data_IF_083869974658
#
_entry.id   IF_083869974658
#
_cell.length_a   1.000
_cell.length_b   1.000
_cell.length_c   1.000
_cell.angle_alpha   90.00
_cell.angle_beta   90.00
_cell.angle_gamma   90.00
#
_symmetry.space_group_name_H-M   'P 1'
#
loop_
_entity.id
_entity.type
_entity.pdbx_description
1 polymer ?
#
# COMPACT_ATOMS: atom_id res chain seq x y z
N UNK A 1 11.56 -41.12 22.95
CA UNK A 1 11.52 -39.41 23.41
C UNK A 1 10.82 -39.14 22.14
N UNK A 2 9.52 -38.55 21.66
CA UNK A 2 8.49 -38.35 20.81
C UNK A 2 8.92 -36.63 21.29
N UNK A 3 9.85 -35.77 20.26
CA UNK A 3 9.18 -34.36 20.58
C UNK A 3 7.90 -34.18 19.72
N UNK A 4 7.47 -33.14 20.74
CA UNK A 4 5.67 -32.90 20.13
C UNK A 4 6.64 -31.43 19.12
N UNK A 5 6.32 -31.28 18.10
CA UNK A 5 6.53 -29.91 17.40
C UNK A 5 5.16 -29.19 17.92
N UNK A 6 5.42 -27.74 18.46
CA UNK A 6 4.93 -27.23 19.03
C UNK A 6 3.82 -26.49 18.56
N UNK A 7 2.65 -26.70 18.72
CA UNK A 7 1.52 -25.97 17.79
C UNK A 7 1.56 -24.45 17.41
N UNK A 8 2.30 -24.48 16.56
CA UNK A 8 1.70 -23.22 16.19
C UNK A 8 0.71 -22.32 15.63
N UNK A 9 0.44 -21.48 16.59
CA UNK A 9 -0.81 -20.96 16.17
C UNK A 9 -0.87 -20.39 14.98
N UNK A 10 -2.12 -20.72 14.13
CA UNK A 10 -2.19 -20.04 13.12
C UNK A 10 -1.98 -18.15 12.95
N UNK A 11 -1.21 -17.84 12.07
CA UNK A 11 -0.72 -16.14 11.77
C UNK A 11 -2.23 -16.10 11.24
N UNK A 12 -2.37 -14.64 11.77
CA UNK A 12 -3.84 -14.43 11.75
C UNK A 12 -3.81 -13.89 10.25
N UNK A 13 -4.63 -14.56 9.04
CA UNK A 13 -4.93 -14.74 7.72
C UNK A 13 -4.69 -14.39 7.24
N UNK A 14 -3.16 -14.34 6.84
CA UNK A 14 -2.72 -13.52 5.55
C UNK A 14 -3.49 -13.51 4.46
N UNK A 15 -4.54 -12.26 4.09
CA UNK A 15 -5.30 -11.57 3.23
C UNK A 15 -4.42 -12.01 1.62
N UNK A 16 -4.67 -13.87 1.66
CA UNK A 16 -3.72 -14.34 0.54
C UNK A 16 -3.94 -13.33 -1.33
N UNK A 17 -2.67 -13.00 -0.51
CA UNK A 17 -2.50 -12.16 -2.46
C UNK A 17 -2.36 -12.74 -3.65
N UNK A 18 -2.58 -12.37 -4.51
CA UNK A 18 -3.54 -13.39 -6.14
C UNK A 18 -2.12 -12.12 -6.88
N UNK A 19 -1.61 -12.41 -7.06
CA UNK A 19 -0.64 -11.97 -8.50
C UNK A 19 -1.38 -12.37 -9.77
N UNK A 20 -1.71 -13.22 -9.90
CA UNK A 20 -2.35 -14.05 -11.37
C UNK A 20 -3.04 -12.37 -11.63
N UNK A 21 -3.59 -11.45 -11.18
CA UNK A 21 -4.31 -10.35 -11.30
C UNK A 21 -3.57 -9.58 -12.53
N UNK A 22 -2.26 -9.73 -12.00
CA UNK A 22 -1.03 -8.43 -12.99
C UNK A 22 -0.82 -9.23 -14.59
N UNK A 23 -1.48 -10.74 -14.86
CA UNK A 23 -1.86 -11.29 -16.03
C UNK A 23 -2.99 -10.35 -17.33
N UNK A 24 -3.59 -9.60 -16.30
CA UNK A 24 -4.73 -8.94 -16.89
C UNK A 24 -3.74 -7.43 -17.95
N UNK A 25 -3.84 -7.02 -19.02
CA UNK A 25 -2.93 -6.45 -19.58
C UNK A 25 -3.34 -4.56 -18.63
N UNK A 26 -4.94 -4.61 -19.15
CA UNK A 26 -5.43 -3.54 -18.01
C UNK A 26 -4.80 -2.87 -16.96
N UNK A 27 -4.56 -4.13 -16.05
CA UNK A 27 -4.04 -3.98 -14.94
C UNK A 27 -2.82 -2.82 -14.73
N UNK A 28 -1.55 -3.51 -15.89
CA UNK A 28 -0.28 -2.78 -15.60
C UNK A 28 -0.12 -1.35 -16.18
N UNK A 29 -1.21 -1.25 -16.90
CA UNK A 29 -1.09 0.12 -17.64
C UNK A 29 -1.66 0.83 -16.72
N UNK A 30 -2.91 0.24 -16.28
CA UNK A 30 -3.34 1.65 -14.84
C UNK A 30 -2.40 1.64 -13.94
N UNK A 31 -2.21 0.66 -13.29
CA UNK A 31 -1.07 1.01 -12.20
C UNK A 31 0.17 1.51 -13.03
N UNK A 32 0.59 1.41 -14.10
CA UNK A 32 1.96 2.81 -14.12
C UNK A 32 0.84 4.23 -14.51
N UNK A 33 0.15 4.24 -15.06
CA UNK A 33 -0.59 5.31 -15.29
C UNK A 33 -1.38 6.17 -13.89
N UNK A 34 -1.44 5.30 -12.99
CA UNK A 34 -1.55 5.88 -11.74
C UNK A 34 -0.12 6.04 -10.94
N UNK A 35 1.03 5.66 -11.20
CA UNK A 35 2.00 5.81 -10.37
C UNK A 35 2.67 7.34 -11.06
N UNK A 36 2.11 7.68 -12.29
CA UNK A 36 2.50 8.87 -12.93
C UNK A 36 2.18 9.32 -12.40
N UNK A 37 0.47 9.76 -12.26
CA UNK A 37 0.10 10.59 -11.37
C UNK A 37 0.84 10.55 -10.12
N UNK A 38 1.10 10.08 -9.59
CA UNK A 38 1.31 10.14 -8.00
C UNK A 38 2.47 10.58 -8.10
N UNK A 39 3.45 9.99 -8.88
CA UNK A 39 5.20 10.70 -8.68
C UNK A 39 5.49 12.06 -9.56
N UNK A 40 3.92 12.54 -10.28
CA UNK A 40 3.83 14.31 -10.77
C UNK A 40 3.23 14.95 -9.50
N UNK A 41 2.27 14.28 -9.04
CA UNK A 41 1.54 14.98 -7.48
C UNK A 41 2.34 15.23 -6.60
N UNK A 42 3.49 13.91 -6.27
CA UNK A 42 4.06 14.02 -5.32
C UNK A 42 5.34 13.54 -5.07
N UNK A 43 6.12 14.26 -5.94
CA UNK A 43 7.08 13.56 -6.32
C UNK A 43 8.33 14.21 -5.64
N UNK A 44 8.28 15.07 -4.47
CA UNK A 44 9.34 15.44 -3.72
C UNK A 44 9.69 14.42 -2.63
N UNK A 45 8.64 13.19 -2.40
CA UNK A 45 8.06 12.75 -1.40
C UNK A 45 7.60 10.97 -2.09
N UNK A 46 7.22 10.85 -3.16
CA UNK A 46 7.37 9.88 -3.11
C UNK A 46 7.58 9.32 -5.31
N UNK A 47 8.53 8.28 -4.93
CA UNK A 47 8.75 8.25 -6.79
C UNK A 47 8.36 7.43 -7.32
N UNK A 48 8.35 7.21 -8.58
CA UNK A 48 7.55 7.16 -10.01
C UNK A 48 7.43 5.26 -9.13
N UNK A 49 8.53 4.48 -9.31
CA UNK A 49 9.23 3.01 -8.42
C UNK A 49 8.12 2.61 -7.55
N UNK A 50 8.42 3.62 -6.42
CA UNK A 50 7.48 3.67 -4.93
C UNK A 50 6.03 3.31 -5.25
N UNK A 51 5.57 4.10 -5.72
CA UNK A 51 4.38 4.74 -6.52
C UNK A 51 3.76 3.53 -7.32
N UNK A 52 4.55 2.74 -8.24
CA UNK A 52 4.05 1.50 -9.52
C UNK A 52 4.29 0.44 -8.06
N UNK A 53 5.49 0.21 -7.15
CA UNK A 53 4.89 -1.12 -6.79
C UNK A 53 4.13 -0.87 -5.62
N UNK A 54 3.83 -0.17 -5.00
CA UNK A 54 2.92 -0.26 -3.92
C UNK A 54 1.10 0.07 -4.80
N UNK A 55 1.36 0.40 -6.15
CA UNK A 55 -0.18 -0.14 -7.01
C UNK A 55 0.05 -1.48 -7.29
N UNK A 56 0.54 -2.10 -7.42
CA UNK A 56 0.82 -3.21 -7.89
C UNK A 56 0.86 -4.37 -6.37
N UNK A 57 1.36 -3.65 -5.54
CA UNK A 57 0.75 -4.29 -4.23
C UNK A 57 -0.83 -4.73 -3.87
N UNK A 58 -1.14 -3.56 -4.01
CA UNK A 58 -2.90 -3.02 -3.51
C UNK A 58 -3.10 -3.86 -4.75
N UNK A 59 -3.16 -4.01 -5.72
CA UNK A 59 -4.16 -4.83 -6.79
C UNK A 59 -3.93 -6.01 -6.50
N UNK A 60 -2.94 -6.63 -6.44
CA UNK A 60 -2.57 -8.18 -5.56
C UNK A 60 -3.23 -8.60 -4.09
N UNK A 61 -3.29 -7.82 -3.40
CA UNK A 61 -4.21 -8.06 -2.51
C UNK A 61 -5.33 -8.17 -2.57
N UNK A 62 -6.16 -7.32 -3.80
CA UNK A 62 -7.66 -6.95 -3.69
C UNK A 62 -8.00 -7.65 -5.06
N UNK A 63 -7.32 -8.55 -5.56
CA UNK A 63 -7.31 -9.57 -7.08
C UNK A 63 -9.04 -9.54 -7.25
N UNK A 64 -9.64 -10.05 -6.38
CA UNK A 64 -10.76 -10.35 -6.66
C UNK A 64 -12.05 -9.08 -6.91
N UNK A 65 -11.78 -8.12 -6.40
CA UNK A 65 -12.20 -6.94 -6.59
C UNK A 65 -11.76 -6.15 -7.89
N UNK A 66 -10.48 -6.06 -8.14
CA UNK A 66 -9.82 -5.55 -9.23
C UNK A 66 -10.44 -6.48 -10.92
N UNK A 67 -10.70 -8.00 -10.27
CA UNK A 67 -11.15 -8.34 -11.77
C UNK A 67 -12.69 -8.05 -11.93
N UNK A 68 -13.23 -7.73 -10.64
CA UNK A 68 -15.17 -7.63 -10.93
C UNK A 68 -15.02 -6.16 -11.35
N UNK A 69 -14.15 -5.05 -10.58
CA UNK A 69 -14.12 -3.40 -11.31
C UNK A 69 -14.14 -4.11 -12.94
N UNK A 70 -13.19 -4.63 -13.05
CA UNK A 70 -12.99 -4.67 -15.15
C UNK A 70 -14.10 -5.64 -15.54
N UNK A 71 -14.35 -6.12 -15.17
CA UNK A 71 -15.59 -7.26 -15.94
C UNK A 71 -16.49 -6.07 -15.63
N UNK A 72 -17.37 -5.45 -14.49
CA UNK A 72 -18.70 -4.64 -14.70
C UNK A 72 -18.26 -2.99 -15.30
N UNK A 73 -17.35 -2.43 -14.83
CA UNK A 73 -17.11 -1.19 -15.21
C UNK A 73 -15.84 -0.98 -15.77
N UNK A 74 -14.86 -1.31 -15.96
CA UNK A 74 -13.77 -0.99 -17.11
C UNK A 74 -12.43 0.00 -16.64
N UNK A 75 -11.44 0.05 -17.25
CA UNK A 75 -10.41 0.47 -17.25
C UNK A 75 -10.13 2.13 -16.25
N UNK A 76 -11.40 2.87 -16.56
CA UNK A 76 -11.57 3.72 -15.63
C UNK A 76 -11.74 4.13 -14.91
N UNK A 77 -12.74 3.01 -14.39
CA UNK A 77 -13.16 2.56 -12.62
C UNK A 77 -11.86 2.18 -12.17
N UNK A 78 -11.43 1.20 -12.70
CA UNK A 78 -9.73 0.75 -12.25
C UNK A 78 -8.96 1.48 -11.77
N UNK A 79 -8.84 2.85 -12.84
CA UNK A 79 -7.78 3.73 -12.59
C UNK A 79 -8.30 4.79 -11.26
N UNK A 80 -9.69 5.09 -11.34
CA UNK A 80 -10.22 6.08 -9.93
C UNK A 80 -10.04 5.24 -8.33
N UNK A 81 -10.42 4.05 -8.80
CA UNK A 81 -10.48 3.33 -7.42
C UNK A 81 -9.13 3.05 -7.22
N UNK A 82 -7.69 2.65 -7.94
CA UNK A 82 -6.92 2.24 -7.31
C UNK A 82 -5.60 3.68 -7.21
N UNK A 83 -6.28 4.84 -7.67
CA UNK A 83 -5.73 6.27 -7.42
C UNK A 83 -6.33 6.02 -6.09
N UNK A 84 -7.45 5.86 -5.28
CA UNK A 84 -8.17 6.85 -3.84
C UNK A 84 -6.98 5.49 -3.02
N UNK A 85 -7.05 4.44 -3.70
CA UNK A 85 -6.44 3.05 -2.79
C UNK A 85 -5.16 4.00 -2.43
N UNK A 86 -4.01 3.63 -3.54
CA UNK A 86 -2.94 4.78 -3.28
C UNK A 86 -2.58 5.56 -2.42
N UNK A 87 -3.70 6.75 -2.50
CA UNK A 87 -3.78 7.82 -1.86
C UNK A 87 -4.29 8.02 -0.37
N UNK A 88 -4.90 7.02 0.30
CA UNK A 88 -5.22 6.35 1.01
C UNK A 88 -4.08 5.90 1.86
N UNK A 89 -4.06 4.77 1.62
CA UNK A 89 -2.23 4.20 2.16
C UNK A 89 -1.36 4.98 2.16
N UNK A 90 -1.02 5.96 1.53
CA UNK A 90 0.36 7.13 1.05
C UNK A 90 -0.28 8.19 2.41
N UNK A 91 -1.17 8.89 2.41
CA UNK A 91 -1.86 9.71 3.60
C UNK A 91 -1.70 8.62 4.79
N UNK A 92 -2.03 7.51 5.07
CA UNK A 92 -1.97 7.02 6.29
C UNK A 92 -0.84 6.56 6.64
N UNK A 93 -0.12 6.36 5.69
CA UNK A 93 1.53 6.05 6.13
C UNK A 93 2.73 7.51 6.14
N UNK A 94 1.96 8.47 5.45
CA UNK A 94 2.73 9.79 5.67
C UNK A 94 1.99 10.42 7.41
N UNK A 95 1.10 9.98 7.51
CA UNK A 95 0.54 10.10 8.95
C UNK A 95 1.34 9.75 10.34
N UNK A 96 1.36 8.29 9.85
CA UNK A 96 2.01 7.36 10.92
C UNK A 96 3.49 7.59 11.17
N UNK A 97 4.26 8.38 9.93
CA UNK A 97 5.43 8.82 9.80
C UNK A 97 5.44 10.29 10.36
N UNK A 98 4.65 10.97 10.65
CA UNK A 98 4.54 12.40 11.16
C UNK A 98 4.48 12.10 12.70
N UNK A 99 3.44 10.78 12.78
CA UNK A 99 3.42 10.61 14.77
C UNK A 99 4.43 9.73 15.03
N UNK A 100 5.50 9.58 14.10
CA UNK A 100 6.63 8.78 14.50
C UNK A 100 7.59 10.01 14.69
N UNK A 101 7.73 11.01 15.02
CA UNK A 101 8.31 12.02 15.43
C UNK A 101 8.82 11.68 16.43
N UNK A 102 10.43 11.09 16.95
CA UNK A 102 10.86 10.11 17.27
C UNK A 102 10.78 10.40 18.68
N UNK A 103 11.27 9.10 19.80
CA UNK A 103 11.30 10.11 20.98
C UNK A 103 12.25 10.31 21.46
N UNK A 104 13.32 10.71 20.57
CA UNK A 104 14.81 11.84 20.95
C UNK A 104 14.15 13.17 20.80
N UNK A 105 13.36 13.43 19.58
CA UNK A 105 12.41 15.12 19.27
C UNK A 105 11.50 15.31 20.42
N UNK A 106 10.80 14.27 20.91
CA UNK A 106 10.12 14.43 22.31
C UNK A 106 10.79 14.44 23.39
N UNK A 107 11.93 13.65 23.44
CA UNK A 107 12.60 13.80 24.77
C UNK A 107 13.62 15.32 24.82
N UNK A 108 14.20 15.73 23.76
CA UNK A 108 14.42 17.04 23.21
C UNK A 108 14.07 18.30 23.58
N UNK A 109 12.45 17.66 23.22
CA UNK A 109 11.58 19.12 23.77
C UNK A 109 10.92 19.09 25.14
N UNK A 110 11.19 17.76 25.65
CA UNK A 110 11.17 18.22 27.45
C UNK A 110 12.25 18.67 28.09
N UNK A 111 13.30 18.42 27.78
CA UNK A 111 14.80 18.60 28.18
C UNK A 111 15.22 19.96 27.82
N UNK A 112 14.72 20.66 26.95
CA UNK A 112 14.34 22.18 26.53
C UNK A 112 13.22 23.18 26.97
N UNK A 113 12.22 22.40 27.26
CA UNK A 113 10.94 23.21 28.25
C UNK A 113 10.91 22.97 29.41
N UNK A 114 12.60 22.31 30.62
CA UNK A 114 12.86 22.85 31.73
C UNK A 114 11.65 22.50 32.98
N UNK A 115 11.12 21.21 33.27
CA UNK A 115 10.86 21.07 33.99
C UNK A 115 11.02 19.33 34.43
#
# INVERSE_FOLDING_TARGET
MTTQLGHVEPAEAATAVDWSVLAEPQVERVAQAVARGFARDYGLTLEYEDAFQEAVMVTAERASEVRRILAEAGAGMLHRWMSQRLRDRWLTEAKRRTGHISYEAARHAVERSGL
#
